data_IF_666121433175
#
_entry.id   IF_666121433175
#
_cell.length_a   1.000
_cell.length_b   1.000
_cell.length_c   1.000
_cell.angle_alpha   90.00
_cell.angle_beta   90.00
_cell.angle_gamma   90.00
#
_symmetry.space_group_name_H-M   'P 1'
#
loop_
_entity.id
_entity.type
_entity.pdbx_description
1 polymer ?
#
# COMPACT_ATOMS: atom_id res chain seq x y z
N UNK A 1 24.17 9.97 -31.91
CA UNK A 1 23.31 8.90 -31.41
C UNK A 1 22.62 8.87 -29.48
N UNK A 2 21.19 9.18 -30.10
CA UNK A 2 20.23 9.15 -28.34
C UNK A 2 20.46 7.59 -28.06
N UNK A 3 21.00 7.35 -26.75
CA UNK A 3 21.00 6.26 -25.98
C UNK A 3 19.96 6.21 -25.62
N UNK A 4 18.97 4.72 -26.35
CA UNK A 4 17.72 4.40 -25.95
C UNK A 4 17.89 3.05 -24.34
N UNK A 5 18.74 3.67 -23.49
CA UNK A 5 18.51 3.17 -22.16
C UNK A 5 17.35 3.27 -21.68
N UNK A 6 16.73 2.38 -21.16
CA UNK A 6 15.86 2.41 -19.85
C UNK A 6 16.04 2.26 -18.63
N UNK A 7 17.18 2.53 -18.28
CA UNK A 7 17.50 2.32 -17.06
C UNK A 7 17.63 3.85 -15.60
N UNK A 8 17.00 3.69 -14.80
CA UNK A 8 16.90 4.39 -13.60
C UNK A 8 17.69 4.13 -12.81
N UNK A 9 18.93 5.30 -12.51
CA UNK A 9 20.08 4.97 -11.55
C UNK A 9 19.23 5.58 -10.41
N UNK A 10 19.96 4.55 -9.73
CA UNK A 10 20.18 4.65 -8.05
C UNK A 10 19.82 5.37 -7.28
N UNK A 11 19.31 6.90 -6.79
CA UNK A 11 19.86 7.55 -6.32
C UNK A 11 20.71 7.53 -4.90
N UNK A 12 22.08 8.35 -4.88
CA UNK A 12 22.62 7.85 -3.06
C UNK A 12 21.64 8.70 -2.35
N UNK A 13 21.95 8.49 -1.04
CA UNK A 13 21.26 9.05 0.27
C UNK A 13 19.97 8.88 0.62
N UNK A 14 19.32 10.00 0.86
CA UNK A 14 17.79 9.68 1.43
C UNK A 14 16.82 9.02 0.95
N UNK A 15 16.71 9.58 -0.68
CA UNK A 15 15.76 8.55 -1.77
C UNK A 15 15.72 6.98 -2.02
N UNK A 16 17.24 6.64 -1.40
CA UNK A 16 17.77 5.09 -1.74
C UNK A 16 17.13 4.17 -0.51
N UNK A 17 17.32 5.14 0.83
CA UNK A 17 16.62 4.54 1.61
C UNK A 17 15.50 4.38 1.98
N UNK A 18 14.67 5.43 1.49
CA UNK A 18 13.49 5.41 1.60
C UNK A 18 12.78 4.05 0.32
N UNK A 19 13.15 4.51 -0.34
CA UNK A 19 13.06 3.00 -1.72
C UNK A 19 12.96 1.62 -1.12
N UNK A 20 14.42 1.34 -0.02
CA UNK A 20 14.75 0.35 0.94
C UNK A 20 13.42 0.14 1.71
N UNK A 21 13.14 1.41 2.51
CA UNK A 21 11.77 1.06 3.33
C UNK A 21 10.43 0.30 2.91
N UNK A 22 10.13 0.95 1.74
CA UNK A 22 8.98 1.01 0.92
C UNK A 22 9.10 -0.56 0.82
N UNK A 23 10.72 -1.11 -0.29
CA UNK A 23 10.29 -2.35 -0.32
C UNK A 23 10.46 -3.23 0.81
N UNK A 24 11.28 -3.06 2.17
CA UNK A 24 10.45 -4.16 3.01
C UNK A 24 9.21 -3.94 3.54
N UNK A 25 8.55 -3.13 3.42
CA UNK A 25 7.06 -2.56 3.56
C UNK A 25 6.37 -3.83 2.49
N UNK A 26 6.63 -3.87 1.56
CA UNK A 26 5.78 -4.54 0.77
C UNK A 26 6.04 -6.26 0.80
N UNK A 27 7.30 -6.12 0.51
CA UNK A 27 7.71 -7.71 1.08
C UNK A 27 7.24 -7.95 2.25
N UNK A 28 7.35 -7.15 3.01
CA UNK A 28 6.48 -7.49 4.68
C UNK A 28 4.98 -7.92 4.26
N UNK A 29 4.73 -6.84 3.73
CA UNK A 29 3.12 -7.42 3.32
C UNK A 29 2.62 -8.53 2.73
N UNK A 30 3.68 -9.44 1.77
CA UNK A 30 3.36 -10.13 1.08
C UNK A 30 3.68 -11.71 2.00
N UNK A 31 5.02 -11.51 2.98
CA UNK A 31 5.23 -12.57 4.05
C UNK A 31 3.71 -13.09 5.21
N UNK A 32 3.49 -11.65 5.31
CA UNK A 32 2.34 -11.18 6.36
C UNK A 32 0.75 -12.41 5.50
N UNK A 33 0.61 -11.18 4.78
CA UNK A 33 -0.45 -12.41 3.71
C UNK A 33 -0.52 -13.44 3.07
N UNK A 34 1.02 -14.20 2.92
CA UNK A 34 1.33 -15.47 2.79
C UNK A 34 0.68 -16.41 3.96
N UNK A 35 1.47 -15.72 5.36
CA UNK A 35 0.70 -16.38 7.02
C UNK A 35 -0.51 -16.58 6.74
N UNK A 36 -0.99 -15.56 6.55
CA UNK A 36 -2.89 -15.74 6.17
C UNK A 36 -3.29 -16.44 5.36
N UNK A 37 -2.56 -16.65 4.39
CA UNK A 37 -3.08 -18.07 3.30
C UNK A 37 -2.99 -18.94 4.14
N UNK A 38 -2.22 -19.71 5.54
CA UNK A 38 -1.94 -21.54 5.75
C UNK A 38 -3.37 -21.41 7.19
N UNK A 39 -3.62 -19.83 7.52
CA UNK A 39 -4.99 -19.79 8.43
C UNK A 39 -6.38 -20.16 7.02
N UNK A 40 -5.80 -19.37 6.29
CA UNK A 40 -7.47 -19.36 5.38
C UNK A 40 -7.55 -20.94 4.89
N UNK A 41 -6.19 -21.78 4.65
CA UNK A 41 -6.44 -23.10 4.48
C UNK A 41 -6.50 -23.71 5.70
N UNK A 42 -6.21 -23.64 6.50
CA UNK A 42 -6.90 -24.35 8.06
C UNK A 42 -7.66 -24.56 7.97
N UNK A 43 -8.29 -23.39 7.82
CA UNK A 43 -9.98 -22.90 8.09
C UNK A 43 -10.74 -23.71 7.19
N UNK A 44 -10.29 -24.03 6.56
CA UNK A 44 -11.24 -25.35 5.50
C UNK A 44 -11.32 -26.90 5.70
N UNK A 45 -10.02 -27.33 6.95
CA UNK A 45 -10.35 -29.04 7.53
C UNK A 45 -11.46 -28.94 8.40
N UNK A 46 -12.29 -30.14 8.40
CA UNK A 46 -13.60 -30.28 9.22
C UNK A 46 -13.34 -30.73 10.86
N UNK A 47 -12.36 -29.97 11.11
CA UNK A 47 -12.33 -30.16 12.94
C UNK A 47 -11.66 -28.60 13.56
N UNK A 48 -11.02 -27.92 12.30
CA UNK A 48 -10.89 -26.79 12.98
C UNK A 48 -11.58 -25.28 13.77
N UNK A 49 -13.19 -25.99 13.19
CA UNK A 49 -13.98 -24.95 14.27
C UNK A 49 -14.21 -25.32 15.68
N UNK A 50 -13.94 -26.13 16.68
CA UNK A 50 -14.00 -27.00 17.41
C UNK A 50 -12.98 -26.55 18.62
N UNK A 51 -11.59 -25.90 17.97
CA UNK A 51 -10.72 -25.37 18.88
C UNK A 51 -10.33 -24.00 18.60
N UNK A 52 -10.85 -23.41 17.42
CA UNK A 52 -11.09 -21.68 17.61
C UNK A 52 -12.37 -21.25 16.90
N UNK A 53 -12.23 -20.39 18.60
CA UNK A 53 -14.05 -19.87 18.70
C UNK A 53 -14.31 -18.89 18.14
N UNK A 54 -13.68 -18.17 16.76
CA UNK A 54 -13.62 -17.35 16.07
C UNK A 54 -14.99 -17.66 14.94
N UNK A 55 -16.34 -16.85 14.96
CA UNK A 55 -17.44 -16.94 14.07
C UNK A 55 -16.43 -16.14 13.11
N UNK A 56 -16.80 -16.86 11.83
CA UNK A 56 -16.40 -16.58 9.83
C UNK A 56 -14.74 -16.37 10.08
N UNK A 57 -13.63 -17.20 11.16
CA UNK A 57 -11.93 -17.09 10.79
C UNK A 57 -11.23 -16.98 9.25
N UNK A 58 -12.19 -17.99 8.51
CA UNK A 58 -12.03 -17.60 6.96
C UNK A 58 -12.35 -16.79 5.86
N UNK A 59 -13.67 -15.89 6.58
CA UNK A 59 -13.95 -14.29 5.68
C UNK A 59 -12.77 -13.58 6.38
N UNK A 60 -12.35 -13.66 7.45
CA UNK A 60 -11.74 -12.12 8.20
C UNK A 60 -10.21 -12.61 7.79
N UNK A 61 -9.72 -14.06 7.58
CA UNK A 61 -8.02 -14.37 7.24
C UNK A 61 -8.14 -13.88 5.97
N UNK A 62 -9.33 -13.98 4.99
CA UNK A 62 -9.41 -13.58 3.47
C UNK A 62 -9.40 -11.95 3.78
N UNK A 63 -10.22 -11.18 4.06
CA UNK A 63 -9.82 -9.82 4.26
C UNK A 63 -9.02 -9.53 4.02
N UNK A 64 -7.61 -10.02 5.39
CA UNK A 64 -6.47 -9.23 6.22
C UNK A 64 -5.67 -9.72 4.95
N UNK A 65 -5.74 -10.97 4.39
CA UNK A 65 -4.92 -11.14 2.80
C UNK A 65 -4.52 -11.27 2.05
N UNK A 66 -6.13 -10.21 1.50
CA UNK A 66 -6.25 -9.83 0.24
C UNK A 66 -5.86 -8.07 0.32
N UNK A 67 -6.27 -7.52 1.59
CA UNK A 67 -5.09 -6.09 2.02
C UNK A 67 -4.26 -6.04 1.68
N UNK A 68 -3.35 -7.15 2.12
CA UNK A 68 -1.95 -6.97 2.42
C UNK A 68 -1.21 -7.49 1.03
N UNK A 69 -1.39 -8.74 0.23
CA UNK A 69 -1.09 -9.10 -0.91
C UNK A 69 -1.44 -8.09 -2.16
N UNK A 70 -2.65 -7.50 -2.06
CA UNK A 70 -3.03 -6.55 -3.27
C UNK A 70 -2.98 -5.18 -2.56
N UNK A 71 -3.40 -4.78 -2.07
CA UNK A 71 -3.81 -2.88 -1.11
C UNK A 71 -2.25 -2.44 -1.17
N UNK A 72 -1.78 -3.31 -0.05
CA UNK A 72 -0.60 -2.47 0.60
C UNK A 72 0.65 -3.21 -0.19
N UNK A 73 0.73 -4.17 -0.74
CA UNK A 73 2.02 -4.40 -1.82
C UNK A 73 2.22 -3.82 -2.59
N UNK A 74 0.99 -3.58 -4.03
CA UNK A 74 1.07 -2.73 -4.91
C UNK A 74 1.30 -1.23 -4.88
N UNK A 75 0.94 -0.80 -3.42
CA UNK A 75 1.07 0.69 -3.07
C UNK A 75 2.14 1.00 -2.62
N UNK A 76 2.85 -0.04 -1.80
CA UNK A 76 4.35 0.44 -1.35
C UNK A 76 4.95 0.10 -2.44
N UNK A 77 4.72 -0.93 -3.28
CA UNK A 77 5.70 -1.31 -4.50
C UNK A 77 5.65 0.47 -5.33
N UNK A 78 5.02 0.77 -5.11
CA UNK A 78 4.74 2.27 -6.28
C UNK A 78 5.49 3.33 -5.43
N UNK A 79 5.79 2.87 -4.05
CA UNK A 79 6.51 4.30 -3.22
C UNK A 79 8.18 3.68 -3.25
N UNK A 80 8.61 2.29 -3.66
CA UNK A 80 9.85 2.22 -3.98
C UNK A 80 10.28 2.98 -5.47
N UNK A 81 9.27 3.01 -6.37
CA UNK A 81 9.75 3.58 -7.67
C UNK A 81 9.43 4.96 -7.45
N UNK A 82 8.72 5.31 -6.70
CA UNK A 82 8.71 7.14 -6.75
C UNK A 82 9.66 7.87 -5.82
N UNK A 83 10.42 6.79 -4.55
CA UNK A 83 10.97 7.06 -4.16
C UNK A 83 12.70 7.60 -4.93
N UNK A 84 12.81 6.77 -5.76
CA UNK A 84 13.64 6.28 -6.73
C UNK A 84 14.22 7.71 -7.77
N UNK A 85 12.60 8.05 -7.82
CA UNK A 85 12.78 9.41 -9.07
C UNK A 85 12.45 10.46 -8.53
N UNK A 86 12.23 10.68 -6.95
CA UNK A 86 12.38 12.00 -5.93
C UNK A 86 13.65 12.40 -5.80
N UNK A 87 13.41 14.29 -6.14
CA UNK A 87 14.94 14.58 -6.05
C UNK A 87 15.51 15.54 -4.02
N UNK A 88 14.24 14.90 -3.78
CA UNK A 88 14.21 15.60 -2.04
C UNK A 88 15.14 14.83 -1.31
N UNK A 89 16.15 16.07 -0.78
CA UNK A 89 17.08 15.07 0.21
C UNK A 89 16.64 15.69 2.00
N UNK A 90 15.19 16.16 2.13
CA UNK A 90 14.60 15.80 3.59
C UNK A 90 14.51 14.80 3.99
N UNK A 91 14.12 14.70 5.14
CA UNK A 91 13.67 13.59 5.87
C UNK A 91 12.41 13.34 5.43
N UNK A 92 11.15 14.46 5.07
CA UNK A 92 10.19 14.99 5.09
C UNK A 92 9.34 13.49 4.25
N UNK A 93 9.91 12.41 3.76
CA UNK A 93 9.80 11.32 2.96
C UNK A 93 9.50 10.40 3.81
N UNK A 94 10.29 10.22 5.20
CA UNK A 94 9.74 9.10 6.16
C UNK A 94 8.69 9.03 6.79
N UNK A 95 7.94 10.80 6.79
CA UNK A 95 6.78 10.44 7.30
C UNK A 95 5.30 9.64 6.69
N UNK A 96 5.25 9.46 5.15
CA UNK A 96 4.37 8.46 4.31
C UNK A 96 4.92 7.16 4.56
N UNK A 97 6.35 6.73 4.48
CA UNK A 97 5.80 5.45 5.18
C UNK A 97 6.28 5.15 6.58
N UNK A 98 6.23 5.96 7.66
CA UNK A 98 5.86 5.90 8.76
C UNK A 98 4.24 5.12 8.99
N UNK A 99 3.68 6.20 8.69
CA UNK A 99 2.47 5.90 8.78
C UNK A 99 1.77 4.54 8.03
N UNK A 100 2.08 4.75 7.01
CA UNK A 100 2.01 3.20 6.09
C UNK A 100 2.25 1.76 6.45
N UNK A 101 3.49 2.12 7.23
CA UNK A 101 3.93 1.06 8.21
C UNK A 101 3.21 0.75 9.54
N UNK A 102 2.49 1.68 10.13
CA UNK A 102 1.67 1.95 11.36
C UNK A 102 0.32 1.11 10.80
N UNK A 103 -0.04 1.54 9.72
CA UNK A 103 -1.61 1.31 9.28
C UNK A 103 -1.42 -0.11 8.82
N UNK A 104 -0.83 -0.69 8.48
CA UNK A 104 -0.21 -1.81 8.11
C UNK A 104 -0.19 -2.99 8.86
N UNK A 105 0.33 -2.65 10.05
CA UNK A 105 0.63 -3.54 11.43
C UNK A 105 -0.73 -3.33 12.11
N UNK A 106 -1.38 -2.22 12.11
CA UNK A 106 -2.97 -2.69 12.85
C UNK A 106 -3.89 -3.53 11.94
N UNK A 107 -3.54 -3.19 10.27
CA UNK A 107 -4.40 -4.18 9.73
C UNK A 107 -4.37 -5.54 9.63
N UNK A 108 -2.93 -6.11 9.85
CA UNK A 108 -2.56 -7.12 10.07
C UNK A 108 -3.07 -7.59 11.46
N UNK A 109 -3.13 -7.00 12.66
CA UNK A 109 -3.36 -7.53 14.09
C UNK A 109 -4.55 -6.93 14.21
N UNK A 110 -5.73 -6.20 13.45
CA UNK A 110 -6.95 -6.27 13.43
C UNK A 110 -7.80 -7.05 13.72
N UNK A 111 -7.85 -8.67 13.06
CA UNK A 111 -8.51 -9.74 13.67
C UNK A 111 -7.66 -10.52 15.21
N UNK A 112 -6.48 -10.11 15.31
CA UNK A 112 -6.76 -10.56 16.44
C UNK A 112 -6.74 -9.48 17.99
N UNK A 113 -7.19 -8.42 17.57
CA UNK A 113 -7.37 -7.34 18.52
C UNK A 113 -9.02 -7.36 19.07
N UNK A 114 -9.67 -7.79 18.33
CA UNK A 114 -11.27 -7.82 18.23
C UNK A 114 -11.98 -8.73 17.68
N UNK A 115 -12.66 -9.52 19.18
CA UNK A 115 -12.89 -11.17 19.35
C UNK A 115 -14.13 -11.05 17.82
N UNK A 116 -15.15 -9.95 17.67
CA UNK A 116 -16.24 -10.16 16.59
C UNK A 116 -15.80 -9.02 15.25
N UNK A 117 -15.29 -9.69 14.26
CA UNK A 117 -14.50 -9.09 13.17
C UNK A 117 -15.38 -8.12 11.75
N UNK A 118 -16.75 -8.99 11.68
CA UNK A 118 -17.80 -8.69 11.05
C UNK A 118 -17.14 -8.54 9.90
N UNK A 119 -16.50 -9.32 8.76
CA UNK A 119 -15.85 -9.23 7.58
C UNK A 119 -16.85 -9.00 6.57
N UNK A 120 -16.94 -8.11 5.64
CA UNK A 120 -17.57 -7.32 4.77
C UNK A 120 -16.26 -7.81 3.87
N UNK A 121 -16.67 -8.60 2.74
CA UNK A 121 -16.51 -9.08 1.19
C UNK A 121 -16.84 -7.80 0.51
N UNK A 122 -16.22 -7.19 0.09
CA UNK A 122 -16.73 -5.84 -1.35
C UNK A 122 -15.71 -6.15 -2.62
N UNK A 123 -16.29 -5.80 -3.25
CA UNK A 123 -15.58 -5.98 -4.94
C UNK A 123 -14.79 -4.91 -4.97
N UNK A 124 -14.34 -3.84 -4.06
CA UNK A 124 -13.74 -2.97 -3.76
C UNK A 124 -12.31 -3.49 -2.41
N UNK A 125 -12.16 -2.51 -1.98
CA UNK A 125 -11.51 -2.87 -0.90
C UNK A 125 -12.29 -3.90 0.45
N UNK A 126 -11.72 -4.92 0.72
CA UNK A 126 -12.52 -5.86 1.51
C UNK A 126 -12.22 -5.08 2.93
N UNK A 127 -13.00 -5.27 4.02
CA UNK A 127 -13.33 -4.60 5.41
C UNK A 127 -13.92 -5.24 6.67
N UNK A 128 -12.86 -5.54 7.49
CA UNK A 128 -13.71 -5.58 8.84
C UNK A 128 -14.35 -4.54 9.33
N UNK A 129 -15.27 -4.53 9.95
CA UNK A 129 -16.46 -3.81 9.89
C UNK A 129 -15.75 -3.54 11.76
N UNK A 130 -14.69 -3.27 12.08
CA UNK A 130 -14.26 -2.81 13.03
C UNK A 130 -13.54 -1.10 13.23
N UNK A 131 -13.90 -0.40 14.40
CA UNK A 131 -13.05 0.62 14.25
C UNK A 131 -11.50 0.65 14.23
N UNK A 132 -11.16 -0.21 14.77
CA UNK A 132 -9.28 -0.54 14.76
C UNK A 132 -8.97 -0.98 13.52
N UNK A 133 -9.86 -1.76 12.76
CA UNK A 133 -9.31 -2.03 11.10
C UNK A 133 -9.54 -0.72 9.91
N UNK A 134 -10.59 -0.12 10.06
CA UNK A 134 -10.63 1.51 9.79
C UNK A 134 -10.03 2.33 10.11
N UNK A 135 -8.90 2.52 11.23
CA UNK A 135 -8.16 3.08 11.66
C UNK A 135 -6.57 2.92 11.16
N UNK A 136 -6.52 1.29 10.82
CA UNK A 136 -5.45 0.78 10.40
C UNK A 136 -5.68 1.36 8.83
N UNK A 137 -6.29 0.87 7.84
CA UNK A 137 -6.43 1.55 6.48
C UNK A 137 -6.70 2.48 6.32
N UNK A 138 -7.34 4.02 7.46
CA UNK A 138 -6.86 4.85 7.42
C UNK A 138 -6.02 5.43 7.52
N UNK A 139 -4.74 5.15 8.65
CA UNK A 139 -3.87 5.47 8.19
C UNK A 139 -2.82 4.99 7.17
N UNK A 140 -3.00 4.08 6.87
CA UNK A 140 -2.08 3.55 5.21
C UNK A 140 -2.53 4.35 4.16
N UNK A 141 -3.71 4.73 4.28
CA UNK A 141 -4.21 5.17 2.80
C UNK A 141 -3.75 7.16 3.18
N UNK A 142 -3.61 7.73 4.34
CA UNK A 142 -3.07 9.09 4.79
C UNK A 142 -1.56 8.77 4.61
N UNK A 143 -0.86 7.76 5.03
CA UNK A 143 0.57 7.32 4.05
C UNK A 143 0.96 7.58 2.99
N UNK A 144 0.23 6.54 2.14
CA UNK A 144 -0.25 6.29 0.63
C UNK A 144 -0.45 7.54 0.20
N UNK A 145 -1.26 8.85 0.74
CA UNK A 145 -1.68 9.72 0.19
C UNK A 145 -0.55 11.36 0.12
N UNK A 146 -0.11 10.82 1.30
CA UNK A 146 1.19 12.13 1.62
C UNK A 146 2.46 11.61 0.64
N UNK A 147 2.52 9.92 0.58
CA UNK A 147 4.03 9.77 -0.41
C UNK A 147 3.64 10.17 -1.89
N UNK A 148 2.17 10.43 -2.13
CA UNK A 148 1.57 10.81 -3.59
C UNK A 148 2.45 12.34 -3.60
N UNK A 149 1.54 13.32 -2.91
CA UNK A 149 1.59 14.71 -2.41
C UNK A 149 3.41 15.08 -2.47
N UNK A 150 4.08 14.20 -1.84
CA UNK A 150 5.84 14.03 -1.63
C UNK A 150 6.49 13.85 -3.18
N UNK A 151 5.48 13.00 -3.64
CA UNK A 151 6.27 12.20 -4.96
C UNK A 151 6.08 13.69 -5.93
N UNK A 152 4.77 14.33 -5.82
CA UNK A 152 4.68 15.81 -6.73
C UNK A 152 5.39 16.82 -6.69
N UNK A 153 5.56 16.64 -5.34
CA UNK A 153 6.06 17.85 -4.77
C UNK A 153 7.96 17.82 -5.45
N UNK A 154 8.10 17.04 -5.16
CA UNK A 154 9.93 16.07 -5.36
C UNK A 154 10.45 15.87 -6.21
N UNK A 155 9.55 15.23 -7.56
CA UNK A 155 9.75 15.08 -9.10
C UNK A 155 9.35 15.73 -10.09
N UNK A 156 10.34 15.88 -11.09
CA UNK A 156 9.95 16.82 -11.61
C UNK A 156 10.63 16.31 -12.94
N UNK A 157 10.19 15.87 -13.81
CA UNK A 157 10.25 15.23 -14.77
C UNK A 157 11.20 15.98 -15.77
N UNK A 158 12.17 16.65 -15.76
CA UNK A 158 13.14 16.98 -16.48
C UNK A 158 13.50 16.03 -17.57
N UNK A 159 13.66 16.94 -19.31
CA UNK A 159 14.66 16.12 -20.51
C UNK A 159 13.43 14.76 -20.78
N UNK A 160 12.38 14.87 -20.93
CA UNK A 160 11.42 13.91 -21.52
C UNK A 160 11.84 13.48 -22.92
N UNK A 161 12.02 14.38 -24.06
CA UNK A 161 12.39 14.24 -25.12
C UNK A 161 13.64 13.30 -25.18
N UNK A 162 14.66 13.46 -24.57
CA UNK A 162 16.15 13.24 -24.83
C UNK A 162 16.57 11.59 -24.52
N UNK A 163 15.89 11.19 -23.59
CA UNK A 163 16.32 9.72 -23.75
C UNK A 163 15.52 8.81 -22.76
N UNK A 164 15.73 7.44 -22.89
CA UNK A 164 14.81 6.67 -22.40
C UNK A 164 14.72 6.45 -21.08
N UNK A 165 15.60 6.99 -20.24
CA UNK A 165 15.51 7.10 -18.73
C UNK A 165 14.35 8.30 -17.92
N UNK A 166 14.19 9.37 -19.00
CA UNK A 166 13.41 10.62 -19.31
C UNK A 166 12.05 10.23 -19.45
N UNK A 167 11.91 8.91 -20.20
CA UNK A 167 10.76 8.51 -20.33
C UNK A 167 10.19 7.74 -19.43
N UNK A 168 10.90 6.95 -18.79
CA UNK A 168 10.25 6.03 -17.08
C UNK A 168 10.18 7.42 -16.25
N UNK A 169 10.76 8.15 -16.20
CA UNK A 169 10.71 9.10 -15.11
C UNK A 169 9.50 10.02 -15.37
N UNK A 170 9.08 10.15 -16.83
CA UNK A 170 7.12 10.90 -16.86
C UNK A 170 6.46 9.93 -16.59
N UNK A 171 6.38 8.53 -17.06
CA UNK A 171 5.25 7.40 -16.82
C UNK A 171 5.25 7.08 -15.09
N UNK A 172 6.59 7.21 -14.72
CA UNK A 172 6.39 7.56 -12.84
C UNK A 172 5.83 8.57 -12.71
N UNK A 173 6.00 9.41 -13.55
CA UNK A 173 5.17 11.38 -12.65
C UNK A 173 4.03 11.11 -13.09
N UNK A 174 3.26 10.44 -14.25
CA UNK A 174 1.38 10.47 -14.59
C UNK A 174 1.12 9.91 -13.69
N UNK A 175 1.83 8.49 -13.09
CA UNK A 175 1.51 7.73 -12.22
C UNK A 175 0.88 8.05 -11.07
N UNK A 176 2.13 9.49 -10.78
CA UNK A 176 1.62 9.95 -9.37
C UNK A 176 -0.12 11.18 -9.67
N UNK A 177 0.00 11.43 -10.58
CA UNK A 177 -1.19 12.34 -10.96
C UNK A 177 -2.19 11.72 -10.98
N UNK A 178 -2.45 9.65 -11.51
CA UNK A 178 -3.18 8.96 -11.64
C UNK A 178 -3.73 8.96 -10.21
N UNK A 179 -2.32 8.47 -9.61
CA UNK A 179 -2.81 7.92 -8.22
C UNK A 179 -3.85 9.06 -6.92
N UNK A 180 -3.56 10.58 -7.60
CA UNK A 180 -3.84 11.65 -6.92
C UNK A 180 -5.65 11.90 -7.46
N UNK A 181 -5.38 11.67 -8.70
CA UNK A 181 -6.96 11.71 -9.26
C UNK A 181 -7.73 10.40 -8.70
N UNK A 182 -7.13 8.95 -8.65
CA UNK A 182 -8.23 8.33 -8.07
C UNK A 182 -8.33 8.65 -6.27
N UNK A 183 -7.54 8.81 -5.71
CA UNK A 183 -7.71 9.52 -4.38
C UNK A 183 -8.92 10.36 -4.22
N UNK A 184 -8.57 11.33 -5.25
CA UNK A 184 -9.71 12.52 -5.17
C UNK A 184 -11.51 12.10 -5.46
N UNK A 185 -11.29 11.22 -6.75
CA UNK A 185 -12.31 9.80 -7.04
C UNK A 185 -12.79 9.19 -6.29
N UNK A 186 -12.08 8.06 -5.51
CA UNK A 186 -12.33 7.93 -3.96
C UNK A 186 -12.61 8.19 -2.90
N UNK A 187 -12.40 9.83 -2.31
CA UNK A 187 -12.98 10.76 -1.60
C UNK A 187 -14.45 10.90 -1.88
N UNK A 188 -14.44 11.90 -3.14
CA UNK A 188 -15.63 11.93 -4.11
C UNK A 188 -16.90 11.05 -3.70
N UNK A 189 -16.06 9.54 -4.33
CA UNK A 189 -17.51 8.82 -4.26
C UNK A 189 -17.82 8.58 -2.54
N UNK A 190 -17.04 9.22 -1.63
CA UNK A 190 -17.72 8.56 -0.26
C UNK A 190 -18.61 9.83 0.24
N UNK A 191 -18.69 11.10 -0.88
CA UNK A 191 -19.69 12.41 -0.44
C UNK A 191 -21.01 11.58 -1.32
N UNK A 192 -20.89 10.86 -1.78
CA UNK A 192 -21.81 10.57 -3.03
C UNK A 192 -22.83 9.69 -2.45
N UNK A 193 -22.38 8.58 -1.53
CA UNK A 193 -23.00 7.99 -0.44
C UNK A 193 -24.25 8.47 0.25
N UNK A 194 -25.80 7.51 -0.26
CA UNK A 194 -26.95 8.29 -0.07
C UNK A 194 -26.90 7.95 1.52
N UNK A 195 -27.31 8.97 2.49
CA UNK A 195 -27.09 8.98 4.01
C UNK A 195 -28.56 8.24 4.15
#
# INVERSE_FOLDING_TARGET
>A
MQTNNFILEVPQGIPRRLAIGWLLLALASLVIGGLFTILIVLSRIPFSQTFIPWVDFFHTALVVHVDLTVVVWFLAFAGVFWSLISTARCSCGWLPLLLATVGTLIISAAPFLVGDAHPLMNNYVPVLKTPVFFIGLGLFGLGFTLLVLHGLLTSHPLHVAENGAGALRFGLFTALLMALLAIIALIWSYFGIPS
#
